data_IF_409084448702
#
_entry.id   IF_409084448702
#
_cell.length_a   1.000
_cell.length_b   1.000
_cell.length_c   1.000
_cell.angle_alpha   90.00
_cell.angle_beta   90.00
_cell.angle_gamma   90.00
#
_symmetry.space_group_name_H-M   'P 1'
#
loop_
_entity.id
_entity.type
_entity.pdbx_description
1 polymer ?
#
# COMPACT_ATOMS: atom_id res chain seq x y z
N UNK A 1 -2.47 -11.92 9.02
CA UNK A 1 -1.84 -12.00 7.92
C UNK A 1 -0.78 -10.40 7.49
N UNK A 2 0.34 -10.97 7.05
CA UNK A 2 1.17 -9.45 6.75
C UNK A 2 0.90 -9.03 5.60
N UNK A 3 0.76 -7.84 5.78
CA UNK A 3 0.30 -6.71 4.57
C UNK A 3 1.63 -6.31 3.54
N UNK A 4 1.27 -6.97 2.07
CA UNK A 4 3.04 -6.94 1.77
C UNK A 4 3.08 -5.63 0.96
N UNK A 5 1.85 -4.51 1.42
CA UNK A 5 1.75 -2.75 0.85
C UNK A 5 0.98 -2.33 1.52
N UNK A 6 1.74 -0.80 1.73
CA UNK A 6 0.73 0.11 2.52
C UNK A 6 -0.60 0.15 1.79
N UNK A 7 -1.63 0.61 2.97
CA UNK A 7 -2.96 1.30 2.44
C UNK A 7 -2.87 2.67 1.72
N UNK A 8 -3.54 2.53 0.57
CA UNK A 8 -4.15 3.96 0.09
C UNK A 8 -5.38 4.05 0.26
N UNK A 9 -5.73 5.59 0.56
CA UNK A 9 -4.61 6.66 1.17
C UNK A 9 -3.74 6.30 2.33
N UNK A 10 -3.01 6.71 2.62
CA UNK A 10 -2.13 6.74 3.77
C UNK A 10 -1.79 8.30 3.80
N UNK A 11 -0.96 8.26 5.11
CA UNK A 11 -0.68 9.53 5.78
C UNK A 11 0.40 8.96 6.50
N UNK A 12 1.71 10.11 5.99
CA UNK A 12 2.96 9.75 6.32
C UNK A 12 3.07 10.63 7.64
N UNK A 13 3.20 10.34 8.60
CA UNK A 13 3.93 11.20 9.30
C UNK A 13 5.43 11.27 10.09
N UNK A 14 5.65 12.22 10.17
CA UNK A 14 7.50 12.52 10.94
C UNK A 14 7.19 13.25 12.62
N UNK A 15 8.27 12.51 12.91
CA UNK A 15 8.33 12.79 14.41
C UNK A 15 9.90 13.37 14.00
N UNK A 16 10.08 13.54 15.88
CA UNK A 16 11.30 13.96 16.15
C UNK A 16 11.99 12.51 16.35
N UNK A 17 12.93 12.27 15.77
CA UNK A 17 13.75 11.45 15.28
C UNK A 17 14.69 10.83 17.06
N UNK A 18 14.95 11.48 17.66
CA UNK A 18 14.73 10.75 19.19
C UNK A 18 14.28 10.15 20.09
N UNK A 19 12.52 10.07 19.24
CA UNK A 19 11.87 9.60 19.68
C UNK A 19 10.72 8.39 18.69
N UNK A 20 11.33 8.29 17.54
CA UNK A 20 10.84 7.19 16.52
C UNK A 20 10.21 6.48 17.13
N UNK A 21 11.22 5.26 17.61
CA UNK A 21 11.24 4.20 18.35
C UNK A 21 9.86 3.79 19.19
N UNK A 22 10.02 5.05 19.92
CA UNK A 22 8.70 5.46 20.91
C UNK A 22 7.76 5.63 20.37
N UNK A 23 7.67 6.54 19.34
CA UNK A 23 6.22 6.54 18.76
C UNK A 23 5.90 4.79 18.03
N UNK A 24 6.62 4.41 17.11
CA UNK A 24 6.36 3.10 16.81
C UNK A 24 6.01 1.97 17.47
N UNK A 25 6.79 1.92 18.59
CA UNK A 25 5.65 1.28 19.67
C UNK A 25 3.92 1.78 20.12
N UNK A 26 4.28 2.62 20.58
CA UNK A 26 3.07 3.41 20.64
C UNK A 26 1.59 3.23 19.60
N UNK A 27 2.58 2.61 18.45
CA UNK A 27 1.29 2.87 16.79
C UNK A 27 1.24 0.43 17.44
N UNK A 28 1.58 -0.14 18.53
CA UNK A 28 1.50 -1.09 18.32
C UNK A 28 0.10 -1.67 18.18
N UNK A 29 -0.65 -2.66 17.80
CA UNK A 29 -2.03 -2.91 17.48
C UNK A 29 -2.58 -1.74 16.32
N UNK A 30 -2.07 -0.84 15.76
CA UNK A 30 -2.73 -0.32 14.85
C UNK A 30 -2.08 -0.96 13.47
N UNK A 31 -3.33 -1.24 12.50
CA UNK A 31 -3.14 -1.96 11.41
C UNK A 31 -2.26 -1.56 10.49
N UNK A 32 -1.68 -2.11 9.30
CA UNK A 32 -0.76 -1.70 8.37
C UNK A 32 -0.08 -0.16 8.45
N UNK A 33 0.91 -0.18 9.72
CA UNK A 33 2.01 0.90 9.90
C UNK A 33 3.24 0.16 9.13
N UNK A 34 4.00 1.26 8.60
CA UNK A 34 4.85 0.77 7.49
C UNK A 34 6.15 1.60 8.25
N UNK A 35 6.69 1.66 8.32
CA UNK A 35 8.24 2.15 9.40
C UNK A 35 9.37 2.24 8.17
N UNK A 36 10.28 3.09 7.96
CA UNK A 36 11.02 3.12 7.11
C UNK A 36 12.65 3.49 7.93
N UNK A 37 11.97 3.90 9.21
CA UNK A 37 13.65 4.19 10.20
C UNK A 37 13.41 5.87 10.46
N UNK A 38 12.86 6.67 9.71
CA UNK A 38 13.29 8.14 9.80
C UNK A 38 11.16 8.80 9.52
N UNK A 39 10.46 8.20 8.79
CA UNK A 39 8.94 8.42 8.90
C UNK A 39 8.17 6.90 9.16
N UNK A 40 6.68 7.01 9.29
CA UNK A 40 5.60 6.27 9.70
C UNK A 40 4.46 6.42 8.98
N UNK A 41 4.68 5.46 8.02
CA UNK A 41 3.25 5.03 6.77
C UNK A 41 2.39 4.47 7.69
N UNK A 42 1.20 5.24 7.40
CA UNK A 42 -0.47 4.18 8.28
C UNK A 42 -1.56 4.79 7.77
N UNK A 43 -2.55 4.04 7.01
CA UNK A 43 -3.93 4.17 6.61
C UNK A 43 -4.47 5.47 7.21
N UNK A 44 -4.80 6.62 6.34
CA UNK A 44 -5.94 7.74 6.76
C UNK A 44 -6.99 7.23 7.76
N UNK A 45 -7.41 6.01 7.06
CA UNK A 45 -8.59 5.66 8.33
C UNK A 45 -8.42 5.48 9.19
N UNK A 46 -6.92 5.30 9.89
CA UNK A 46 -6.49 4.93 11.49
C UNK A 46 -6.46 6.87 12.32
N UNK A 47 -7.57 7.52 12.34
CA UNK A 47 -7.76 8.69 12.58
C UNK A 47 -7.66 8.64 14.23
N UNK A 48 -7.24 7.66 15.19
CA UNK A 48 -7.10 7.61 16.52
C UNK A 48 -5.35 7.64 16.67
N UNK A 49 -4.81 6.68 15.98
CA UNK A 49 -3.01 6.91 15.77
C UNK A 49 -2.58 8.04 15.52
N UNK A 50 -3.42 8.63 14.13
CA UNK A 50 -2.95 10.33 13.78
C UNK A 50 -2.81 11.12 15.02
N UNK A 51 -4.01 11.27 15.75
CA UNK A 51 -4.37 12.08 16.48
C UNK A 51 -3.26 11.87 17.98
N UNK A 52 -3.03 10.74 17.87
CA UNK A 52 -1.96 10.12 19.33
C UNK A 52 -0.51 10.76 18.37
N UNK A 53 -0.54 10.66 17.57
CA UNK A 53 0.95 11.03 16.97
C UNK A 53 1.03 12.31 16.76
N UNK A 54 -0.12 13.16 16.21
CA UNK A 54 0.01 15.05 16.42
C UNK A 54 0.29 15.26 17.98
N UNK A 55 -0.49 14.93 18.58
CA UNK A 55 -0.79 14.65 20.31
C UNK A 55 0.54 14.81 21.20
N UNK A 56 0.83 13.71 21.28
CA UNK A 56 1.86 13.26 21.89
C UNK A 56 3.55 13.10 21.56
N UNK A 57 3.37 12.99 19.67
CA UNK A 57 4.41 12.97 19.29
C UNK A 57 5.22 14.30 18.50
N UNK A 58 4.28 15.16 18.93
CA UNK A 58 4.04 16.35 17.80
C UNK A 58 4.22 16.20 16.33
N UNK A 59 4.15 14.98 16.03
CA UNK A 59 3.70 14.70 14.37
C UNK A 59 3.76 15.59 13.16
N UNK A 60 4.37 15.82 12.06
CA UNK A 60 3.87 16.36 10.92
C UNK A 60 3.26 15.36 10.01
N UNK A 61 2.89 15.75 9.04
CA UNK A 61 1.81 14.97 8.34
C UNK A 61 1.57 15.31 6.60
N UNK A 62 1.76 14.15 6.20
CA UNK A 62 1.67 14.53 4.70
C UNK A 62 0.58 12.99 4.38
N UNK A 63 -0.47 13.90 3.79
CA UNK A 63 -2.16 13.41 3.30
C UNK A 63 -1.82 12.76 2.06
N UNK A 64 -2.67 11.59 1.71
CA UNK A 64 -2.74 10.96 0.39
C UNK A 64 -1.34 10.11 -0.22
N UNK A 65 -0.62 10.09 0.10
CA UNK A 65 0.25 8.79 0.05
C UNK A 65 -0.27 7.69 0.13
N UNK A 66 0.70 6.76 -0.58
CA UNK A 66 0.77 5.33 -1.18
C UNK A 66 -0.10 5.37 -2.42
N UNK A 67 -0.23 6.33 -3.41
CA UNK A 67 -0.89 6.38 -4.45
C UNK A 67 -0.38 5.36 -5.30
N UNK A 68 0.75 4.82 -5.14
CA UNK A 68 1.63 3.45 -6.16
C UNK A 68 0.88 2.19 -5.64
N UNK A 69 0.02 2.00 -4.84
CA UNK A 69 -0.78 1.08 -3.93
C UNK A 69 -1.69 0.89 -4.50
N UNK A 70 -2.66 1.76 -4.80
CA UNK A 70 -4.22 2.06 -4.67
C UNK A 70 -4.30 1.02 -5.42
N UNK A 71 -3.75 0.05 -6.16
CA UNK A 71 -4.19 -0.98 -6.83
C UNK A 71 -4.06 -1.93 -5.66
N UNK A 72 -3.11 -2.22 -5.37
CA UNK A 72 -3.22 -3.74 -4.35
C UNK A 72 -4.51 -3.27 -3.06
N UNK A 73 -4.23 -2.10 -2.77
CA UNK A 73 -5.46 -1.58 -1.78
C UNK A 73 -6.48 -1.79 -2.14
N UNK A 74 -7.52 -1.59 -3.34
CA UNK A 74 -8.77 -1.97 -4.14
C UNK A 74 -8.63 -3.31 -4.56
N UNK A 75 -8.07 -4.47 -4.63
CA UNK A 75 -7.92 -5.33 -5.19
C UNK A 75 -7.42 -6.00 -3.96
N UNK A 76 -7.39 -6.08 -3.01
CA UNK A 76 -7.62 -7.06 -1.27
C UNK A 76 -8.86 -6.25 -0.72
N UNK A 77 -9.00 -5.02 -0.81
CA UNK A 77 -10.60 -4.53 -0.43
C UNK A 77 -11.54 -5.66 -1.26
N UNK A 78 -11.73 -5.88 -2.24
CA UNK A 78 -12.59 -6.44 -3.31
C UNK A 78 -12.04 -8.22 -2.90
N UNK A 79 -11.27 -8.48 -2.61
CA UNK A 79 -11.26 -10.50 -2.51
C UNK A 79 -10.37 -10.55 -3.47
N UNK A 80 -9.74 -10.02 -4.10
CA UNK A 80 -8.71 -10.65 -5.12
C UNK A 80 -7.95 -11.66 -4.50
N UNK A 81 -7.22 -12.40 -5.54
CA UNK A 81 -6.68 -13.68 -5.11
C UNK A 81 -5.08 -13.01 -4.38
N UNK A 82 -4.42 -13.63 -3.57
CA UNK A 82 -2.86 -12.74 -3.48
C UNK A 82 -2.05 -13.16 -4.78
N UNK A 83 -2.12 -13.97 -5.48
CA UNK A 83 -1.65 -14.40 -6.33
C UNK A 83 -1.44 -13.48 -7.18
N UNK A 84 -2.55 -13.28 -7.83
CA UNK A 84 -3.07 -11.72 -8.83
C UNK A 84 -3.22 -10.39 -8.31
N UNK A 85 -3.04 -10.00 -7.12
CA UNK A 85 -2.65 -8.89 -6.09
C UNK A 85 -1.41 -8.97 -6.67
N UNK A 86 -0.11 -9.88 -6.23
CA UNK A 86 1.17 -9.31 -6.39
C UNK A 86 1.48 -9.00 -7.77
N UNK A 87 1.25 -10.13 -8.16
CA UNK A 87 0.89 -9.93 -9.97
C UNK A 87 0.78 -8.54 -10.51
N UNK A 88 -0.41 -8.17 -10.16
CA UNK A 88 -1.08 -6.85 -10.82
C UNK A 88 -0.25 -5.74 -10.31
N UNK A 89 -0.15 -6.10 -8.78
CA UNK A 89 0.97 -4.46 -8.22
C UNK A 89 2.66 -4.92 -9.39
N UNK A 90 3.29 -5.60 -9.08
CA UNK A 90 4.09 -5.61 -10.32
C UNK A 90 4.07 -5.40 -11.49
N UNK A 91 3.24 -5.48 -12.04
CA UNK A 91 2.43 -4.82 -13.45
C UNK A 91 1.72 -3.68 -13.48
N UNK A 92 1.51 -2.43 -12.56
CA UNK A 92 0.18 -2.05 -12.30
C UNK A 92 1.31 -0.34 -13.21
N UNK A 93 2.38 -0.03 -13.05
CA UNK A 93 2.59 1.19 -13.76
C UNK A 93 2.84 1.04 -14.90
N UNK A 94 2.99 0.02 -15.55
CA UNK A 94 3.50 -0.98 -16.72
C UNK A 94 1.90 -1.20 -17.84
N UNK A 95 0.64 -1.54 -16.90
CA UNK A 95 -0.71 -1.84 -17.65
C UNK A 95 -0.63 -0.32 -18.53
N UNK A 96 -0.78 1.00 -17.96
CA UNK A 96 -1.84 1.97 -18.20
C UNK A 96 -2.66 2.07 -17.65
N UNK A 97 -3.43 1.15 -17.12
CA UNK A 97 -4.61 0.93 -16.73
C UNK A 97 -5.00 1.41 -15.16
N UNK A 98 -6.37 2.08 -15.09
CA UNK A 98 -6.95 2.54 -13.75
C UNK A 98 -7.29 1.53 -12.72
N UNK A 99 -7.13 1.82 -11.65
CA UNK A 99 -6.54 0.24 -10.09
C UNK A 99 -7.99 -0.23 -10.45
N UNK A 100 -9.18 0.56 -10.78
CA UNK A 100 -10.67 -0.38 -11.33
C UNK A 100 -10.65 -1.06 -12.08
N UNK A 101 -10.20 -0.51 -12.80
CA UNK A 101 -10.40 -1.65 -13.83
C UNK A 101 -9.76 -2.22 -13.73
N UNK A 102 -8.15 -2.54 -13.47
CA UNK A 102 -7.56 -3.84 -12.87
C UNK A 102 -8.09 -4.96 -12.18
N UNK A 103 -8.48 -4.14 -11.17
CA UNK A 103 -9.77 -4.68 -10.12
C UNK A 103 -10.48 -6.00 -10.57
N UNK A 104 -11.69 -5.05 -11.49
CA UNK A 104 -12.36 -5.43 -11.98
C UNK A 104 -12.04 -6.20 -12.79
N UNK A 105 -10.81 -6.72 -13.59
CA UNK A 105 -10.86 -7.53 -14.63
C UNK A 105 -10.08 -9.00 -13.93
N UNK A 106 -9.52 -8.92 -13.04
CA UNK A 106 -9.11 -9.65 -11.69
C UNK A 106 -9.84 -10.59 -11.22
N UNK A 107 -11.29 -9.80 -11.17
CA UNK A 107 -12.15 -10.48 -10.53
C UNK A 107 -13.38 -11.07 -11.72
N UNK A 108 -13.31 -10.62 -12.50
CA UNK A 108 -14.28 -11.24 -13.86
C UNK A 108 -13.79 -12.01 -14.34
N UNK A 109 -12.26 -12.13 -14.56
CA UNK A 109 -11.95 -13.36 -15.76
C UNK A 109 -10.36 -13.62 -14.90
N UNK A 110 -10.57 -14.48 -13.78
CA UNK A 110 -8.85 -14.58 -12.86
C UNK A 110 -8.04 -14.98 -13.67
N UNK A 111 -8.58 -16.47 -14.63
CA UNK A 111 -7.13 -17.01 -14.77
C UNK A 111 -6.86 -16.35 -16.33
N UNK A 112 -7.57 -15.68 -17.02
CA UNK A 112 -7.11 -14.72 -18.31
C UNK A 112 -6.07 -13.58 -17.77
N UNK A 113 -6.35 -13.37 -16.63
CA UNK A 113 -5.84 -12.10 -16.29
C UNK A 113 -4.51 -12.30 -15.52
N UNK A 114 -4.12 -13.53 -15.06
CA UNK A 114 -3.32 -14.30 -14.43
C UNK A 114 -2.19 -14.50 -15.82
N UNK A 115 -2.71 -15.09 -16.93
CA UNK A 115 -1.94 -15.23 -18.04
C UNK A 115 -1.58 -13.90 -18.66
N UNK A 116 -2.15 -13.37 -19.01
CA UNK A 116 -1.89 -11.56 -19.47
C UNK A 116 -0.78 -10.85 -18.74
N UNK A 117 -0.99 -10.76 -17.35
CA UNK A 117 -0.37 -10.34 -16.88
C UNK A 117 0.97 -10.84 -16.60
N UNK A 118 1.29 -12.28 -16.43
CA UNK A 118 2.51 -12.96 -16.33
C UNK A 118 3.57 -13.04 -17.62
N UNK A 119 2.68 -12.63 -18.88
CA UNK A 119 2.90 -12.07 -19.89
C UNK A 119 3.79 -11.00 -20.30
N UNK A 120 3.20 -10.27 -19.60
CA UNK A 120 3.38 -8.34 -19.36
C UNK A 120 4.66 -8.17 -18.64
N UNK A 121 4.87 -8.63 -17.15
CA UNK A 121 5.86 -9.03 -16.25
C UNK A 121 6.95 -9.29 -16.84
N UNK A 122 6.89 -10.30 -17.71
CA UNK A 122 8.23 -11.37 -18.17
C UNK A 122 8.95 -10.38 -19.40
N UNK A 123 7.68 -10.01 -20.40
CA UNK A 123 7.92 -8.54 -21.29
C UNK A 123 8.86 -7.54 -20.58
N UNK A 124 8.27 -7.07 -19.05
CA UNK A 124 8.97 -5.80 -19.18
C UNK A 124 10.86 -6.12 -18.26
N UNK A 125 10.81 -7.65 -18.10
CA UNK A 125 12.35 -7.86 -17.56
C UNK A 125 13.36 -8.10 -18.67
N UNK A 126 13.14 -8.05 -19.60
CA UNK A 126 14.35 -8.29 -20.66
C UNK A 126 14.93 -7.06 -21.09
N UNK A 127 16.07 -6.69 -20.47
CA UNK A 127 16.64 -5.42 -20.85
C UNK A 127 17.10 -4.86 -22.34
N UNK A 128 16.24 -3.85 -22.71
CA UNK A 128 16.15 -3.37 -23.90
C UNK A 128 17.72 -2.62 -23.94
#
# INVERSE_FOLDING_TARGET
>A
MHHDYPEYPSVKATVDSSRYMEAVQALEGVRQVFCDGETILLPEAEVKAIEMLRSQFKATFEYGQAEEYQFATKARDAGVSAELLRLGQAVWDITGQHAEVMVRTALEDPSATLLAWSALYRSSMIPH
#
